data_IF_839463731708
#
_entry.id   IF_839463731708
#
_cell.length_a   1.000
_cell.length_b   1.000
_cell.length_c   1.000
_cell.angle_alpha   90.00
_cell.angle_beta   90.00
_cell.angle_gamma   90.00
#
_symmetry.space_group_name_H-M   'P 1'
#
loop_
_entity.id
_entity.type
_entity.pdbx_description
1 polymer ?
#
# COMPACT_ATOMS: atom_id res chain seq x y z
N UNK A 1 1.04 14.18 10.83
CA UNK A 1 0.07 13.88 11.60
C UNK A 1 -0.45 12.20 11.49
N UNK A 2 -0.79 11.92 12.43
CA UNK A 2 -0.38 10.59 13.24
C UNK A 2 -0.29 9.60 12.00
N UNK A 3 0.59 8.93 12.52
CA UNK A 3 0.60 7.85 12.24
C UNK A 3 -0.55 6.39 11.77
N UNK A 4 -1.45 7.03 12.55
CA UNK A 4 -2.90 6.12 12.83
C UNK A 4 -3.06 6.14 11.64
N UNK A 5 -3.31 8.01 11.39
CA UNK A 5 -4.41 7.90 10.06
C UNK A 5 -4.39 7.67 8.73
N UNK A 6 -2.28 7.33 8.57
CA UNK A 6 -2.17 7.11 7.09
C UNK A 6 -2.90 5.39 7.28
N UNK A 7 -2.58 5.10 8.40
CA UNK A 7 -2.48 3.78 8.79
C UNK A 7 -4.10 3.06 7.97
N UNK A 8 -4.67 3.78 9.21
CA UNK A 8 -6.43 3.29 8.55
C UNK A 8 -6.84 4.21 7.36
N UNK A 9 -6.22 5.15 6.88
CA UNK A 9 -6.51 5.35 5.20
C UNK A 9 -6.09 4.36 4.46
N UNK A 10 -5.13 3.43 4.62
CA UNK A 10 -3.93 2.95 3.46
C UNK A 10 -4.85 1.39 3.70
N UNK A 11 -5.34 1.29 5.14
CA UNK A 11 -6.63 0.08 5.20
C UNK A 11 -7.57 -0.17 4.15
N UNK A 12 -8.23 1.37 4.63
CA UNK A 12 -9.60 1.36 3.64
C UNK A 12 -9.44 1.40 2.75
N UNK A 13 -8.20 2.18 1.88
CA UNK A 13 -7.59 1.91 0.05
C UNK A 13 -7.71 0.33 -0.03
N UNK A 14 -6.66 -0.25 1.04
CA UNK A 14 -6.83 -1.73 0.08
C UNK A 14 -8.17 -2.58 0.28
N UNK A 15 -9.09 -2.35 1.19
CA UNK A 15 -10.52 -2.41 1.00
C UNK A 15 -11.39 -2.34 -0.53
N UNK A 16 -11.53 -0.81 -0.42
CA UNK A 16 -11.93 -0.48 -1.61
C UNK A 16 -10.92 -1.23 -2.87
N UNK A 17 -9.72 -1.35 -2.77
CA UNK A 17 -9.56 -1.86 -3.97
C UNK A 17 -9.93 -3.47 -4.24
N UNK A 18 -9.81 -4.02 -3.53
CA UNK A 18 -10.45 -5.43 -3.39
C UNK A 18 -11.97 -5.63 -4.22
N UNK A 19 -12.39 -4.22 -3.86
CA UNK A 19 -14.01 -4.16 -4.30
C UNK A 19 -13.86 -3.99 -5.33
N UNK A 20 -12.95 -2.95 -6.04
CA UNK A 20 -13.08 -2.07 -6.95
C UNK A 20 -12.11 -2.90 -8.58
N UNK A 21 -11.10 -3.82 -8.16
CA UNK A 21 -10.58 -4.37 -9.14
C UNK A 21 -10.58 -6.29 -8.76
N UNK A 22 -11.71 -7.01 -8.97
CA UNK A 22 -12.00 -8.33 -8.61
C UNK A 22 -11.24 -9.08 -9.56
N UNK A 23 -10.50 -8.33 -10.33
CA UNK A 23 -9.18 -9.06 -11.67
C UNK A 23 -7.84 -9.22 -11.51
N UNK A 24 -8.19 -8.18 -10.52
CA UNK A 24 -6.26 -7.94 -10.02
C UNK A 24 -5.96 -8.33 -8.57
N UNK A 25 -6.74 -8.55 -7.83
CA UNK A 25 -6.73 -9.03 -6.27
C UNK A 25 -7.94 -9.66 -5.77
N UNK A 26 -7.40 -11.12 -5.79
CA UNK A 26 -8.63 -12.09 -5.09
C UNK A 26 -8.48 -12.13 -3.75
N UNK A 27 -9.74 -11.42 -3.08
CA UNK A 27 -9.24 -11.92 -1.32
C UNK A 27 -10.74 -13.03 -1.53
N UNK A 28 -10.36 -14.43 -0.82
CA UNK A 28 -11.27 -15.03 -0.84
C UNK A 28 -12.59 -15.33 0.33
N UNK A 29 -12.26 -14.46 1.29
CA UNK A 29 -12.97 -14.65 2.62
C UNK A 29 -13.03 -12.92 3.62
N UNK A 30 -13.80 -12.11 4.13
CA UNK A 30 -14.18 -11.36 4.47
C UNK A 30 -12.60 -11.35 5.83
N UNK A 31 -12.58 -12.32 6.33
CA UNK A 31 -11.28 -12.27 7.15
C UNK A 31 -10.29 -12.54 6.79
N UNK A 32 -10.29 -12.71 5.27
CA UNK A 32 -8.65 -12.54 4.94
C UNK A 32 -8.60 -11.49 4.61
N UNK A 33 -9.55 -10.50 3.81
CA UNK A 33 -10.08 -8.76 3.76
C UNK A 33 -8.95 -8.50 5.13
N UNK A 34 -9.95 -8.79 6.70
CA UNK A 34 -9.40 -7.96 7.70
C UNK A 34 -8.27 -8.19 8.41
N UNK A 35 -7.45 -9.60 8.18
CA UNK A 35 -6.12 -9.98 8.21
C UNK A 35 -5.17 -9.05 7.61
N UNK A 36 -5.23 -9.47 6.46
CA UNK A 36 -5.08 -7.97 5.19
C UNK A 36 -4.36 -7.06 5.70
N UNK A 37 -5.72 -5.90 5.89
CA UNK A 37 -5.84 -4.58 6.58
C UNK A 37 -4.93 -4.57 7.58
N UNK A 38 -4.59 -5.83 8.79
CA UNK A 38 -3.97 -5.48 9.79
C UNK A 38 -2.46 -6.02 9.29
N UNK A 39 -1.56 -6.69 8.83
CA UNK A 39 -0.49 -7.31 7.97
C UNK A 39 0.22 -5.96 7.08
N UNK A 40 -0.89 -5.09 6.60
CA UNK A 40 -0.74 -4.34 5.98
C UNK A 40 -0.04 -3.10 6.77
N UNK A 41 -1.17 -2.72 7.52
CA UNK A 41 -0.92 -1.70 8.91
C UNK A 41 0.47 -1.70 9.70
N UNK A 42 0.65 -2.91 9.78
CA UNK A 42 2.09 -3.70 10.27
C UNK A 42 3.60 -3.30 9.46
N UNK A 43 3.37 -3.68 8.19
CA UNK A 43 4.00 -3.33 6.86
C UNK A 43 4.55 -1.60 7.14
N UNK A 44 3.21 -1.05 7.27
CA UNK A 44 3.75 0.48 6.53
C UNK A 44 3.87 1.18 8.29
N UNK A 45 4.22 0.64 9.51
CA UNK A 45 4.68 0.63 10.54
C UNK A 45 5.86 0.40 10.66
N UNK A 46 6.29 -0.45 10.20
CA UNK A 46 8.18 -1.24 10.43
C UNK A 46 8.33 -1.38 9.03
N UNK A 47 8.10 -1.74 8.11
CA UNK A 47 8.86 -2.11 6.78
C UNK A 47 8.79 -1.14 5.93
N UNK A 48 7.74 -0.29 5.88
CA UNK A 48 7.86 0.79 4.99
C UNK A 48 8.81 2.08 5.62
N UNK A 49 9.34 2.43 6.31
CA UNK A 49 10.21 3.51 7.24
C UNK A 49 11.47 2.64 6.57
N UNK A 50 11.52 1.21 7.02
CA UNK A 50 13.19 0.45 6.99
C UNK A 50 13.25 0.68 5.45
N UNK A 51 12.50 0.02 4.37
CA UNK A 51 12.31 0.43 2.94
C UNK A 51 12.68 2.14 2.74
N UNK A 52 12.04 3.48 3.06
CA UNK A 52 12.22 4.31 3.35
C UNK A 52 13.67 4.83 3.04
N UNK A 53 14.36 4.33 4.12
CA UNK A 53 15.40 4.38 4.94
C UNK A 53 16.57 4.15 4.13
N UNK A 54 16.64 3.13 3.65
CA UNK A 54 17.44 2.04 2.94
C UNK A 54 17.33 2.59 1.01
N UNK A 55 16.62 2.91 0.81
CA UNK A 55 15.95 4.13 -0.48
C UNK A 55 16.51 5.31 -0.74
N UNK A 56 16.60 5.85 0.18
CA UNK A 56 16.32 7.13 0.53
C UNK A 56 17.77 7.74 -0.58
N UNK A 57 18.53 7.31 -0.71
CA UNK A 57 19.23 7.91 -2.10
C UNK A 57 18.89 7.95 -3.04
N UNK A 58 18.12 6.80 -3.37
CA UNK A 58 17.36 6.73 -4.95
C UNK A 58 16.38 6.96 -5.19
N UNK A 59 15.72 7.15 -3.95
CA UNK A 59 14.57 8.16 -4.06
C UNK A 59 14.52 9.50 -3.74
N UNK A 60 15.52 10.42 -3.39
CA UNK A 60 16.04 11.64 -4.27
C UNK A 60 16.54 12.04 -5.23
N UNK A 61 17.15 10.91 -5.85
CA UNK A 61 17.69 10.99 -7.31
C UNK A 61 16.42 10.45 -8.38
N UNK A 62 15.49 9.52 -7.85
CA UNK A 62 14.53 9.33 -9.16
C UNK A 62 13.36 10.68 -8.31
N UNK A 63 13.58 11.92 -7.74
CA UNK A 63 12.45 12.72 -7.45
C UNK A 63 11.32 12.17 -6.55
N UNK A 64 11.52 10.94 -5.60
CA UNK A 64 10.18 10.29 -5.28
C UNK A 64 9.85 9.31 -5.98
N UNK A 65 10.13 9.23 -7.40
CA UNK A 65 9.01 8.20 -8.34
C UNK A 65 9.63 6.74 -7.19
N UNK A 66 11.00 6.35 -6.63
CA UNK A 66 11.02 5.18 -6.56
C UNK A 66 9.94 4.81 -5.17
N UNK A 67 9.10 6.04 -4.35
CA UNK A 67 8.57 5.80 -3.87
C UNK A 67 7.26 4.74 -3.99
N UNK A 68 6.83 4.74 -5.17
CA UNK A 68 5.43 3.82 -6.15
C UNK A 68 6.31 2.40 -5.93
N UNK A 69 7.74 1.88 -6.00
CA UNK A 69 8.35 0.74 -6.07
C UNK A 69 8.16 0.08 -4.60
N UNK A 70 8.73 0.87 -3.67
CA UNK A 70 8.42 1.07 -1.66
C UNK A 70 6.85 -0.04 -1.49
N UNK A 71 6.10 0.98 -2.53
CA UNK A 71 4.35 0.64 -2.02
C UNK A 71 4.16 -0.59 -2.83
N UNK A 72 4.72 -0.99 -3.80
CA UNK A 72 4.73 -2.04 -4.58
C UNK A 72 5.21 -3.44 -3.73
N UNK A 73 5.91 -3.31 -2.96
CA UNK A 73 7.04 -4.09 -2.11
C UNK A 73 6.21 -4.27 -0.98
N UNK A 74 5.46 -3.36 -0.37
CA UNK A 74 4.66 -3.53 0.87
C UNK A 74 3.50 -4.56 0.33
N UNK A 75 2.60 -4.32 -0.72
CA UNK A 75 1.83 -4.88 -1.17
C UNK A 75 1.95 -5.98 -1.35
N UNK A 76 3.11 -6.50 -2.43
CA UNK A 76 3.28 -7.54 -2.83
C UNK A 76 4.05 -8.69 -1.31
N UNK A 77 4.27 -7.85 -0.25
CA UNK A 77 4.87 -8.69 0.78
C UNK A 77 3.51 -8.99 2.00
N UNK A 78 2.12 -8.18 1.85
CA UNK A 78 1.32 -8.34 2.24
C UNK A 78 0.15 -9.43 1.72
N UNK A 79 0.32 -9.54 0.28
CA UNK A 79 -0.24 -10.27 -0.20
C UNK A 79 -0.07 -12.02 0.02
N UNK A 80 1.34 -11.73 0.19
CA UNK A 80 2.51 -13.40 0.50
C UNK A 80 2.20 -13.97 2.09
N UNK A 81 2.41 -12.73 3.09
CA UNK A 81 1.93 -12.63 3.82
C UNK A 81 -0.02 -13.72 4.49
N UNK A 82 -0.51 -12.72 3.75
CA UNK A 82 -1.88 -13.51 4.01
C UNK A 82 -2.34 -14.45 3.26
N UNK A 83 -2.57 -15.72 3.55
CA UNK A 83 -3.29 -16.91 2.89
C UNK A 83 -4.42 -16.67 2.39
N UNK A 84 -5.30 -15.90 1.34
CA UNK A 84 -6.64 -15.93 0.73
C UNK A 84 -6.36 -14.70 0.00
N UNK A 85 -5.58 -14.39 -0.10
CA UNK A 85 -5.03 -12.72 -0.77
C UNK A 85 -4.38 -13.28 -1.85
N UNK A 86 -4.58 -13.01 -3.56
CA UNK A 86 -3.33 -13.37 -4.92
C UNK A 86 -3.90 -12.22 -5.20
N UNK A 87 -3.02 -11.65 -5.73
CA UNK A 87 -2.56 -10.62 -6.69
C UNK A 87 -1.96 -10.89 -7.92
N UNK A 88 -2.70 -11.07 -9.12
CA UNK A 88 -2.09 -12.02 -10.17
C UNK A 88 -1.49 -10.89 -11.53
N UNK A 89 0.19 -11.18 -11.04
CA UNK A 89 1.02 -10.68 -11.58
C UNK A 89 1.62 -9.42 -11.36
N UNK A 90 2.85 -9.13 -11.60
CA UNK A 90 3.60 -7.78 -11.35
C UNK A 90 2.38 -6.54 -12.09
N UNK A 91 2.10 -6.77 -13.11
CA UNK A 91 1.66 -5.72 -13.62
C UNK A 91 0.78 -4.64 -12.79
N UNK A 92 -0.35 -5.72 -12.15
CA UNK A 92 -1.58 -5.43 -11.38
C UNK A 92 -0.95 -4.70 -9.76
N UNK A 93 0.39 -5.12 -9.37
CA UNK A 93 0.80 -5.32 -8.20
C UNK A 93 1.54 -3.41 -8.48
N UNK A 94 1.73 -3.34 -9.52
CA UNK A 94 2.11 -1.77 -10.09
C UNK A 94 1.28 -0.91 -10.30
N UNK A 95 0.05 -1.21 -10.78
CA UNK A 95 -1.10 -0.29 -10.98
C UNK A 95 -1.77 -0.24 -9.47
N UNK A 96 -1.62 -1.08 -8.69
CA UNK A 96 -2.38 -0.96 -7.28
C UNK A 96 -1.41 -0.01 -6.30
N UNK A 97 0.10 -0.13 -7.09
CA UNK A 97 1.01 0.84 -6.01
C UNK A 97 0.72 2.55 -6.82
N UNK A 98 0.44 2.49 -7.80
CA UNK A 98 0.41 3.96 -8.31
C UNK A 98 -1.04 4.89 -7.72
N UNK A 99 -2.13 3.98 -7.42
CA UNK A 99 -3.44 4.13 -7.24
C UNK A 99 -2.85 4.70 -5.62
N UNK A 100 -2.53 3.97 -4.66
CA UNK A 100 -1.76 3.99 -3.56
C UNK A 100 -1.50 5.55 -3.21
N UNK A 101 -0.33 5.51 -4.21
CA UNK A 101 0.17 6.48 -3.96
C UNK A 101 -0.62 7.89 -4.13
N UNK A 102 -1.49 7.51 -5.33
CA UNK A 102 -2.29 9.01 -5.84
C UNK A 102 -3.32 9.04 -4.54
N UNK A 103 -3.91 8.34 -3.93
CA UNK A 103 -4.99 8.59 -2.74
C UNK A 103 -3.86 9.08 -2.05
N UNK A 104 -3.05 8.67 -1.69
CA UNK A 104 -1.63 9.32 -0.41
C UNK A 104 -1.60 10.85 -0.94
N UNK A 105 -1.28 10.71 -1.88
CA UNK A 105 -1.24 12.18 -2.71
C UNK A 105 -2.51 13.11 -2.30
N UNK A 106 -3.71 12.73 -2.46
CA UNK A 106 -4.57 13.82 -2.26
C UNK A 106 -4.63 13.69 -1.34
N UNK A 107 -4.75 12.99 -0.03
CA UNK A 107 -4.90 12.95 1.18
C UNK A 107 -3.90 14.04 2.25
N UNK A 108 -2.91 13.91 1.79
CA UNK A 108 -1.66 14.81 2.31
C UNK A 108 -1.45 16.20 1.69
N UNK A 109 -2.32 16.30 0.50
CA UNK A 109 -2.43 17.60 0.09
C UNK A 109 -3.53 18.17 0.90
N UNK A 110 -5.02 17.20 1.08
CA UNK A 110 -6.01 18.26 1.94
C UNK A 110 -5.49 18.67 2.77
N UNK A 111 -4.45 18.07 3.59
CA UNK A 111 -3.77 18.17 5.23
C UNK A 111 -2.94 19.84 4.97
N UNK A 112 -2.72 19.72 3.90
CA UNK A 112 -1.43 20.80 3.36
C UNK A 112 -2.03 21.84 3.62
N UNK A 113 -3.55 22.70 3.30
CA UNK A 113 -4.10 23.30 2.79
C UNK A 113 -4.76 23.52 4.92
N UNK A 114 -4.53 23.28 5.73
CA UNK A 114 -5.00 23.66 6.79
C UNK A 114 -3.56 24.26 7.65
#
# INVERSE_FOLDING_TARGET
>A
MSFLYKLVVNTLVFVVFHYLFPYGLTVKDWTSAFVAAVVLALLNTFLKPLLHIISFPITFITLGLFSIVINMIVLAVDASLVSGITIHGWGWVFILSLVFSFTQSLITSTERIR
#
